data_IF_971142880325
#
_entry.id   IF_971142880325
#
_cell.length_a   1.000
_cell.length_b   1.000
_cell.length_c   1.000
_cell.angle_alpha   90.00
_cell.angle_beta   90.00
_cell.angle_gamma   90.00
#
_symmetry.space_group_name_H-M   'P 1'
#
loop_
_entity.id
_entity.type
_entity.pdbx_description
1 polymer ?
#
# COMPACT_ATOMS: atom_id res chain seq x y z
N UNK A 1 -3.40 -30.31 -1.58
CA UNK A 1 -2.60 -28.78 -1.98
C UNK A 1 -2.96 -28.40 -0.52
N UNK A 2 -1.38 -28.19 0.01
CA UNK A 2 -0.96 -27.34 1.38
C UNK A 2 -1.12 -26.08 0.75
N UNK A 3 -2.49 -25.07 1.16
CA UNK A 3 -1.68 -23.46 1.00
C UNK A 3 -0.81 -23.35 2.15
N UNK A 4 0.02 -22.16 2.12
CA UNK A 4 1.06 -22.26 3.05
C UNK A 4 0.22 -20.77 3.65
N UNK A 5 -0.13 -21.01 4.33
CA UNK A 5 -0.85 -19.99 5.26
C UNK A 5 0.12 -18.91 5.63
N UNK A 6 0.72 -17.89 5.05
CA UNK A 6 1.14 -17.49 5.50
C UNK A 6 0.43 -16.13 6.66
N UNK A 7 0.89 -16.13 7.98
CA UNK A 7 0.29 -15.12 8.63
C UNK A 7 0.88 -14.03 8.93
N UNK A 8 0.36 -13.35 9.69
CA UNK A 8 0.70 -11.48 9.80
C UNK A 8 0.01 -11.03 10.59
N UNK A 9 0.91 -10.41 11.93
CA UNK A 9 0.06 -10.04 12.83
C UNK A 9 -0.94 -8.78 12.52
N UNK A 10 -2.22 -8.89 13.41
CA UNK A 10 -3.21 -8.34 12.59
C UNK A 10 -3.11 -7.20 12.67
N UNK A 11 -2.37 -6.33 13.81
CA UNK A 11 -1.66 -5.00 13.86
C UNK A 11 -0.50 -4.22 13.01
N UNK A 12 -0.33 -5.23 11.98
CA UNK A 12 0.85 -4.84 11.03
C UNK A 12 -0.66 -4.30 10.02
N UNK A 13 -1.45 -4.86 9.60
CA UNK A 13 -2.61 -3.85 8.58
C UNK A 13 -2.80 -2.22 9.27
N UNK A 14 -2.75 -2.26 10.54
CA UNK A 14 -3.37 -1.11 10.62
C UNK A 14 -1.83 -0.03 10.93
N UNK A 15 -0.77 -0.47 11.50
CA UNK A 15 0.51 0.39 11.94
C UNK A 15 1.49 0.58 10.79
N UNK A 16 1.43 -0.32 9.55
CA UNK A 16 2.53 0.03 9.00
C UNK A 16 2.26 -0.47 7.44
N UNK A 17 0.87 -1.59 7.23
CA UNK A 17 0.19 -1.70 5.82
C UNK A 17 -0.69 -0.25 5.21
N UNK A 18 -1.96 0.00 6.05
CA UNK A 18 -2.40 1.07 5.74
C UNK A 18 -2.02 2.06 6.07
N UNK A 19 -0.91 2.92 6.65
CA UNK A 19 -0.28 3.96 6.72
C UNK A 19 0.40 3.76 4.90
N UNK A 20 1.40 3.05 4.79
CA UNK A 20 2.20 3.04 3.64
C UNK A 20 0.97 3.30 2.23
N UNK A 21 0.15 2.61 2.68
CA UNK A 21 -0.68 2.12 1.61
C UNK A 21 -1.62 4.15 1.17
N UNK A 22 -1.83 4.58 1.92
CA UNK A 22 -2.23 6.10 2.29
C UNK A 22 -1.47 6.42 1.93
N UNK A 23 0.28 6.64 2.27
CA UNK A 23 1.47 7.72 2.07
C UNK A 23 1.73 7.68 0.30
N UNK A 24 1.49 6.43 -0.59
CA UNK A 24 1.92 6.22 -1.74
C UNK A 24 0.28 7.08 -2.50
N UNK A 25 -0.75 6.41 -2.08
CA UNK A 25 -1.65 7.36 -2.82
C UNK A 25 -2.08 8.62 -2.48
N UNK A 26 -1.86 9.28 -1.29
CA UNK A 26 -1.20 10.46 -1.06
C UNK A 26 -0.25 11.28 -2.37
N UNK A 27 0.96 10.37 -2.22
CA UNK A 27 2.17 10.83 -3.19
C UNK A 27 1.63 11.14 -4.88
N UNK A 28 1.04 9.99 -5.13
CA UNK A 28 0.02 10.03 -6.18
C UNK A 28 -0.59 11.30 -6.70
N UNK A 29 -1.91 11.44 -5.78
CA UNK A 29 -2.77 12.11 -6.06
C UNK A 29 -2.44 13.36 -6.10
N UNK A 30 -1.36 14.16 -4.89
CA UNK A 30 -1.07 15.25 -4.56
C UNK A 30 0.46 15.49 -5.47
N UNK A 31 1.32 15.07 -4.56
CA UNK A 31 3.32 15.32 -5.25
C UNK A 31 3.23 15.03 -6.82
N UNK A 32 3.03 13.86 -7.25
CA UNK A 32 3.25 13.36 -8.76
C UNK A 32 2.25 14.71 -9.54
N UNK A 33 0.95 14.80 -9.26
CA UNK A 33 -0.29 15.57 -9.90
C UNK A 33 0.78 17.09 -9.99
N UNK A 34 1.12 17.79 -8.68
CA UNK A 34 1.82 18.97 -8.73
C UNK A 34 3.05 18.80 -9.17
N UNK A 35 3.71 18.11 -9.52
CA UNK A 35 5.02 17.97 -10.42
C UNK A 35 4.52 17.95 -11.61
N UNK A 36 3.77 17.15 -12.52
CA UNK A 36 3.33 17.15 -13.68
C UNK A 36 2.48 18.57 -14.42
N UNK A 37 1.78 19.23 -13.22
CA UNK A 37 1.92 20.45 -13.38
C UNK A 37 2.57 22.02 -13.65
N UNK A 38 3.19 21.41 -12.97
CA UNK A 38 4.45 22.61 -12.68
C UNK A 38 5.53 22.27 -13.80
N UNK A 39 5.64 21.22 -14.48
CA UNK A 39 6.47 21.04 -15.47
C UNK A 39 6.03 21.51 -16.69
N UNK A 40 7.71 22.26 -17.04
CA UNK A 40 7.57 23.41 -18.38
C UNK A 40 7.91 22.36 -19.79
N UNK A 41 8.54 21.12 -18.72
CA UNK A 41 9.17 20.54 -20.03
C UNK A 41 8.22 19.32 -20.56
N UNK A 42 7.92 19.38 -21.94
CA UNK A 42 6.96 17.88 -22.61
C UNK A 42 7.31 17.13 -22.24
N UNK A 43 8.92 16.13 -22.39
CA UNK A 43 8.90 15.14 -22.40
C UNK A 43 9.37 14.60 -21.39
N UNK A 44 9.45 15.55 -19.70
CA UNK A 44 9.51 15.15 -18.55
C UNK A 44 7.69 15.26 -17.97
N UNK A 45 7.40 15.94 -18.43
CA UNK A 45 5.57 15.96 -17.98
C UNK A 45 5.07 14.05 -18.33
N UNK A 46 5.06 14.21 -19.43
CA UNK A 46 4.80 12.86 -19.84
C UNK A 46 5.44 11.16 -20.06
N UNK A 47 6.29 11.85 -19.57
CA UNK A 47 7.34 10.77 -18.27
C UNK A 47 6.78 10.68 -17.16
N UNK A 48 6.39 11.49 -16.25
CA UNK A 48 5.73 11.74 -14.96
C UNK A 48 4.18 11.64 -15.28
N UNK A 49 3.59 11.61 -16.06
CA UNK A 49 2.02 11.24 -16.60
C UNK A 49 2.11 9.91 -16.60
N UNK A 50 3.22 9.16 -17.18
CA UNK A 50 3.14 7.67 -17.74
C UNK A 50 3.50 6.78 -16.14
N UNK A 51 3.97 7.32 -15.58
CA UNK A 51 4.89 7.04 -14.35
C UNK A 51 3.32 6.98 -12.79
N UNK A 52 2.66 8.29 -13.60
CA UNK A 52 1.60 8.27 -12.65
C UNK A 52 0.42 7.32 -12.71
N UNK A 53 0.15 6.81 -13.67
CA UNK A 53 -0.88 5.86 -14.88
C UNK A 53 -0.43 4.54 -14.25
N UNK A 54 1.35 4.07 -14.07
CA UNK A 54 1.52 2.94 -13.67
C UNK A 54 1.43 2.69 -12.21
N UNK A 55 1.46 3.78 -11.77
CA UNK A 55 1.33 3.53 -9.79
C UNK A 55 -0.22 3.63 -9.69
N UNK A 56 -1.22 4.35 -10.60
CA UNK A 56 -2.71 3.96 -10.27
C UNK A 56 -2.97 2.95 -10.74
N UNK A 57 -2.17 2.06 -11.63
CA UNK A 57 -2.87 0.82 -11.90
C UNK A 57 -2.41 -0.47 -10.56
N UNK A 58 -1.36 -0.05 -10.44
CA UNK A 58 -0.81 -1.01 -9.18
C UNK A 58 -1.28 -0.78 -8.02
N UNK A 59 -1.57 0.49 -7.52
CA UNK A 59 -2.31 0.98 -6.47
C UNK A 59 -4.05 0.27 -6.72
N UNK A 60 -4.18 0.15 -7.25
CA UNK A 60 -5.52 -0.42 -7.66
C UNK A 60 -5.86 -1.90 -7.11
N UNK A 61 -4.65 -2.93 -8.18
CA UNK A 61 -4.21 -3.94 -7.71
C UNK A 61 -4.30 -4.47 -6.04
N UNK A 62 -3.49 -3.60 -5.59
CA UNK A 62 -2.95 -3.69 -4.02
C UNK A 62 -3.93 -3.32 -3.26
N UNK A 63 -4.78 -2.50 -3.81
CA UNK A 63 -6.27 -2.19 -2.44
C UNK A 63 -6.95 -2.72 -3.09
N UNK A 64 -7.68 -3.54 -3.70
CA UNK A 64 -8.59 -4.85 -3.69
C UNK A 64 -8.29 -5.90 -3.03
N UNK A 65 -6.62 -6.15 -2.98
CA UNK A 65 -6.39 -7.19 -2.29
C UNK A 65 -6.15 -6.67 -0.72
N UNK A 66 -5.86 -5.67 -0.17
CA UNK A 66 -5.74 -5.03 1.16
C UNK A 66 -7.17 -4.94 1.16
N UNK A 67 -8.24 -4.66 0.34
CA UNK A 67 -9.56 -4.27 0.79
C UNK A 67 -10.33 -6.03 0.91
N UNK A 68 -10.26 -6.69 0.63
CA UNK A 68 -10.66 -7.91 1.08
C UNK A 68 -9.84 -9.08 2.04
N UNK A 69 -8.75 -8.32 2.18
CA UNK A 69 -8.01 -9.25 3.77
C UNK A 69 -8.89 -8.26 5.02
N UNK A 70 -9.11 -6.89 4.58
CA UNK A 70 -9.30 -6.52 5.79
C UNK A 70 -10.47 -7.26 5.84
N UNK A 71 -11.53 -7.21 4.71
CA UNK A 71 -13.39 -7.45 4.75
C UNK A 71 -12.86 -9.21 5.52
N UNK A 72 -12.34 -9.67 5.17
CA UNK A 72 -12.26 -11.40 5.14
C UNK A 72 -11.73 -11.14 7.39
N UNK A 73 -10.73 -10.48 7.54
CA UNK A 73 -10.35 -10.20 8.91
C UNK A 73 -11.21 -8.72 9.95
N UNK A 74 -12.32 -8.61 9.38
CA UNK A 74 -13.11 -7.29 10.22
C UNK A 74 -13.25 -7.79 11.58
N UNK A 75 -13.62 -8.32 11.96
CA UNK A 75 -14.13 -8.89 13.55
C UNK A 75 -12.73 -8.64 14.23
N UNK A 76 -11.61 -9.38 13.47
CA UNK A 76 -10.45 -9.30 14.39
C UNK A 76 -9.91 -8.14 14.76
N UNK A 77 -9.70 -7.33 13.43
CA UNK A 77 -9.35 -5.94 12.93
C UNK A 77 -10.10 -4.82 13.97
N UNK A 78 -11.68 -4.89 14.14
CA UNK A 78 -12.54 -4.14 14.47
C UNK A 78 -11.92 -3.87 16.57
N UNK A 79 -11.74 -5.26 16.72
CA UNK A 79 -10.95 -5.70 18.19
C UNK A 79 -10.21 -4.86 18.92
N UNK A 80 -8.79 -4.61 17.80
CA UNK A 80 -7.96 -4.13 18.25
C UNK A 80 -7.55 -2.91 18.28
N UNK A 81 -8.60 -2.07 17.92
CA UNK A 81 -8.57 -0.33 18.58
C UNK A 81 -9.26 -0.71 20.12
N UNK A 82 -9.69 -1.83 20.93
CA UNK A 82 -9.90 -1.77 22.20
C UNK A 82 -9.32 -2.24 22.94
N UNK A 83 -8.19 -3.20 22.59
CA UNK A 83 -7.14 -4.08 23.11
C UNK A 83 -5.96 -3.45 23.12
N UNK A 84 -5.00 -2.85 24.21
CA UNK A 84 -3.63 -2.76 24.58
C UNK A 84 -2.64 -3.74 24.64
N UNK A 85 -3.37 -5.17 23.80
CA UNK A 85 -2.16 -5.89 23.26
C UNK A 85 -0.99 -5.26 22.33
N UNK A 86 0.29 -5.37 22.41
CA UNK A 86 1.05 -4.97 21.47
C UNK A 86 1.22 -4.94 20.07
N UNK A 87 0.96 -6.80 20.00
CA UNK A 87 0.91 -7.37 18.55
C UNK A 87 -0.50 -7.68 17.75
N UNK A 88 -1.88 -8.04 18.41
CA UNK A 88 -2.75 -8.70 18.38
C UNK A 88 -2.68 -10.00 17.72
N UNK A 89 -3.84 -10.63 17.34
CA UNK A 89 -3.62 -12.07 17.00
C UNK A 89 -2.99 -11.94 15.84
N UNK A 90 -2.47 -12.65 15.12
CA UNK A 90 -1.79 -13.11 13.99
C UNK A 90 -3.62 -13.88 13.61
N UNK A 91 -3.20 -13.02 11.57
CA UNK A 91 -4.37 -12.99 10.79
C UNK A 91 -3.82 -13.58 9.57
N UNK A 92 -4.66 -15.05 9.00
CA UNK A 92 -4.39 -15.56 7.84
C UNK A 92 -4.44 -14.73 6.61
N UNK A 93 -3.56 -14.71 5.86
CA UNK A 93 -3.04 -14.16 4.55
C UNK A 93 -2.92 -14.99 3.04
N UNK A 94 -4.11 -14.84 1.94
CA UNK A 94 -4.05 -15.90 1.35
C UNK A 94 -2.23 -15.28 -0.14
N UNK A 95 -2.00 -16.05 -0.88
CA UNK A 95 -1.17 -16.04 -1.63
C UNK A 95 -1.26 -14.08 -2.61
N UNK A 96 -2.27 -13.98 -2.82
CA UNK A 96 -2.48 -12.68 -3.19
C UNK A 96 -2.22 -11.55 -2.81
N UNK A 97 -2.30 -11.66 -1.21
CA UNK A 97 -2.63 -10.80 -0.25
C UNK A 97 -1.25 -10.33 0.16
N UNK A 98 -0.61 -11.65 0.38
CA UNK A 98 1.07 -11.44 0.55
C UNK A 98 1.82 -10.89 -0.15
N UNK A 99 1.36 -11.16 -1.90
CA UNK A 99 2.06 -10.80 -3.12
C UNK A 99 1.95 -9.17 -2.91
N UNK A 100 0.35 -8.61 -2.41
CA UNK A 100 0.05 -7.25 -2.57
C UNK A 100 0.72 -6.79 -1.73
N UNK A 101 0.81 -7.41 -0.24
CA UNK A 101 1.65 -5.90 0.55
C UNK A 101 3.09 -6.32 1.08
N UNK A 102 3.99 -6.89 0.25
CA UNK A 102 5.35 -7.43 -0.30
C UNK A 102 5.45 -5.90 -1.48
N UNK A 103 4.56 -6.19 -2.39
CA UNK A 103 4.43 -5.10 -3.57
C UNK A 103 4.25 -4.15 -2.98
N UNK A 104 3.69 -3.70 -1.67
CA UNK A 104 3.29 -2.13 -1.31
C UNK A 104 4.53 -1.91 -0.94
N UNK A 105 4.99 -2.93 0.05
CA UNK A 105 6.79 -2.42 0.87
C UNK A 105 7.64 -1.90 0.20
N UNK A 106 7.82 -2.74 -1.43
CA UNK A 106 8.46 -2.66 -2.27
C UNK A 106 8.11 -0.92 -2.97
N UNK A 107 6.92 -0.56 -3.03
CA UNK A 107 6.62 -0.11 -3.97
C UNK A 107 6.59 1.53 -2.87
N UNK A 108 6.09 1.75 -1.67
CA UNK A 108 6.75 2.17 -0.63
C UNK A 108 8.36 2.81 -0.80
N UNK A 109 8.80 1.86 -0.61
CA UNK A 109 10.40 1.93 -0.42
C UNK A 109 11.05 2.88 -1.89
N UNK A 110 10.48 2.32 -2.76
CA UNK A 110 10.97 2.88 -4.10
C UNK A 110 10.62 4.39 -4.67
N UNK A 111 9.26 4.90 -3.47
CA UNK A 111 9.02 5.86 -4.00
C UNK A 111 9.72 7.05 -3.00
N UNK A 112 10.06 6.35 -2.01
CA UNK A 112 10.84 7.17 -0.85
C UNK A 112 12.42 7.33 -1.14
N UNK A 113 12.91 6.43 -1.84
CA UNK A 113 13.99 6.25 -2.52
C UNK A 113 13.88 7.76 -3.91
N UNK A 114 13.06 7.38 -4.53
CA UNK A 114 12.50 8.51 -5.70
C UNK A 114 12.77 10.01 -5.20
N UNK A 115 11.72 10.51 -3.80
CA UNK A 115 11.11 11.27 -3.83
C UNK A 115 11.71 12.15 -2.09
N UNK A 116 12.68 11.29 -1.43
CA UNK A 116 13.13 11.62 -0.17
C UNK A 116 14.64 12.72 -0.63
N UNK A 117 15.18 12.72 -1.82
CA UNK A 117 16.00 14.25 -1.87
C UNK A 117 15.58 15.46 -2.92
N UNK A 118 13.84 15.57 -2.54
CA UNK A 118 13.48 16.82 -3.13
C UNK A 118 12.69 17.84 -2.33
#
# INVERSE_FOLDING_TARGET
MTQTNDAIPAREIMDDIMPKLASIQSFVDHRLSASIQRQDNVNERKREENLKAELEMELTIIRMNIDNLIKRHEPTLSRLGVSRQSCGPDIDIDKHEAAAIEHLKRLYQRIRTLYADS
#
